data_IF_228334780337
#
_entry.id   IF_228334780337
#
_cell.length_a   1.000
_cell.length_b   1.000
_cell.length_c   1.000
_cell.angle_alpha   90.00
_cell.angle_beta   90.00
_cell.angle_gamma   90.00
#
_symmetry.space_group_name_H-M   'P 1'
#
loop_
_entity.id
_entity.type
_entity.pdbx_description
1 polymer ?
#
# COMPACT_ATOMS: atom_id res chain seq x y z
N UNK A 1 7.76 45.94 -79.81
CA UNK A 1 8.42 44.70 -78.91
C UNK A 1 9.28 45.25 -77.95
N UNK A 2 8.89 45.16 -77.17
CA UNK A 2 8.75 43.91 -75.95
C UNK A 2 9.65 44.31 -74.99
N UNK A 3 9.62 44.60 -73.82
CA UNK A 3 10.28 44.66 -72.52
C UNK A 3 11.19 43.65 -72.23
N UNK A 4 12.56 43.56 -71.94
CA UNK A 4 13.57 42.57 -71.67
C UNK A 4 13.04 41.52 -69.60
N UNK A 5 12.64 40.82 -69.68
CA UNK A 5 12.09 40.25 -68.35
C UNK A 5 13.84 39.39 -67.75
N UNK A 6 14.28 39.62 -66.89
CA UNK A 6 15.51 39.32 -66.39
C UNK A 6 15.07 38.31 -65.94
N UNK A 7 15.78 37.13 -65.97
CA UNK A 7 16.62 35.95 -65.10
C UNK A 7 17.22 35.03 -64.69
N UNK A 8 17.86 35.71 -63.59
CA UNK A 8 19.34 35.46 -62.99
C UNK A 8 19.61 33.96 -62.14
N UNK A 9 20.75 33.18 -62.94
CA UNK A 9 20.75 32.12 -62.47
C UNK A 9 20.91 31.06 -61.62
N UNK A 10 21.56 29.75 -62.06
CA UNK A 10 21.91 28.16 -62.23
C UNK A 10 22.57 28.20 -60.49
N UNK A 11 22.99 26.90 -60.29
CA UNK A 11 22.41 25.32 -60.07
C UNK A 11 22.66 24.90 -58.84
N UNK A 12 21.55 23.77 -58.70
CA UNK A 12 22.25 22.74 -57.33
C UNK A 12 22.16 22.74 -56.09
N UNK A 13 21.01 22.70 -55.65
CA UNK A 13 21.39 21.95 -54.10
C UNK A 13 21.26 20.51 -53.48
N UNK A 14 22.05 19.85 -53.37
CA UNK A 14 21.88 17.96 -52.95
C UNK A 14 21.71 18.75 -50.96
N UNK A 15 20.29 17.92 -51.37
CA UNK A 15 20.40 17.22 -49.26
C UNK A 15 19.99 15.51 -49.43
N UNK A 16 21.29 15.46 -49.58
CA UNK A 16 21.24 13.43 -48.93
C UNK A 16 21.65 13.94 -47.61
N UNK A 17 20.17 13.96 -46.64
CA UNK A 17 20.96 13.56 -45.17
C UNK A 17 20.24 12.09 -45.39
N UNK A 18 21.00 11.23 -45.08
CA UNK A 18 20.48 9.77 -44.42
C UNK A 18 20.48 10.06 -42.84
N UNK A 19 19.18 10.49 -42.44
CA UNK A 19 18.94 10.27 -40.77
C UNK A 19 17.88 9.39 -40.85
N UNK A 20 18.49 7.91 -40.39
CA UNK A 20 17.18 7.04 -40.04
C UNK A 20 16.29 7.13 -38.35
N UNK A 21 15.81 8.24 -38.40
CA UNK A 21 14.23 8.41 -38.24
C UNK A 21 12.99 7.66 -38.74
N UNK A 22 12.43 6.37 -38.80
CA UNK A 22 11.28 6.47 -38.94
C UNK A 22 10.56 7.49 -38.62
N UNK A 23 10.16 8.47 -39.38
CA UNK A 23 9.21 9.16 -39.30
C UNK A 23 8.25 8.38 -40.44
N UNK A 24 7.10 8.10 -39.84
CA UNK A 24 5.85 7.59 -39.83
C UNK A 24 6.16 8.65 -41.41
N UNK A 25 6.02 8.70 -42.69
CA UNK A 25 6.06 9.63 -43.45
C UNK A 25 4.82 9.84 -43.69
N UNK A 26 4.38 11.00 -43.78
CA UNK A 26 2.99 11.75 -43.64
C UNK A 26 2.91 12.21 -45.27
N UNK A 27 3.21 11.29 -46.37
CA UNK A 27 3.14 11.64 -47.52
C UNK A 27 1.63 11.37 -48.24
N UNK A 28 1.23 11.96 -48.92
CA UNK A 28 -0.22 12.09 -49.34
C UNK A 28 -0.50 11.23 -50.59
N UNK A 29 -1.15 10.13 -50.04
CA UNK A 29 -1.34 8.83 -50.38
C UNK A 29 -2.99 9.20 -51.31
N UNK A 30 -2.76 9.58 -52.71
CA UNK A 30 -3.58 10.60 -53.10
C UNK A 30 -4.78 9.13 -53.60
N UNK A 31 -5.95 9.42 -53.07
CA UNK A 31 -7.07 8.29 -53.62
C UNK A 31 -7.28 9.04 -54.72
N UNK A 32 -7.80 8.76 -55.82
CA UNK A 32 -7.82 9.17 -57.48
C UNK A 32 -9.05 10.32 -57.72
N UNK A 33 -9.70 10.49 -56.91
CA UNK A 33 -10.74 11.45 -56.67
C UNK A 33 -10.87 12.55 -55.45
N UNK A 34 -9.47 13.43 -55.94
CA UNK A 34 -10.08 14.88 -55.28
C UNK A 34 -10.52 15.53 -53.69
N UNK A 35 -10.26 14.65 -52.40
CA UNK A 35 -10.98 14.57 -51.62
C UNK A 35 -10.19 14.80 -50.43
N UNK A 36 -9.58 15.88 -49.81
CA UNK A 36 -8.59 16.04 -48.67
C UNK A 36 -8.43 15.08 -47.86
N UNK A 37 -7.21 14.26 -47.81
CA UNK A 37 -6.85 13.85 -46.47
C UNK A 37 -6.30 14.65 -45.66
N UNK A 38 -5.94 15.98 -46.31
CA UNK A 38 -5.67 16.57 -44.30
C UNK A 38 -6.19 16.59 -43.50
N UNK A 39 -8.05 16.67 -44.02
CA UNK A 39 -9.06 16.57 -42.84
C UNK A 39 -8.89 14.88 -41.65
N UNK A 40 -8.80 13.91 -42.54
CA UNK A 40 -8.91 12.89 -41.27
C UNK A 40 -7.39 12.81 -40.44
N UNK A 41 -6.20 13.35 -41.31
CA UNK A 41 -5.15 13.13 -40.75
C UNK A 41 -4.81 14.57 -39.62
N UNK A 42 -5.88 15.35 -39.48
CA UNK A 42 -5.52 15.78 -38.43
C UNK A 42 -6.84 15.44 -37.35
N UNK A 43 -8.08 15.04 -37.59
CA UNK A 43 -8.92 14.47 -36.92
C UNK A 43 -7.68 13.39 -36.06
N UNK A 44 -7.12 12.30 -36.66
CA UNK A 44 -6.31 11.41 -36.08
C UNK A 44 -5.22 12.10 -35.07
N UNK A 45 -4.93 12.87 -35.56
CA UNK A 45 -3.31 13.90 -34.51
C UNK A 45 -4.05 14.39 -33.69
N UNK A 46 -5.63 14.90 -33.76
CA UNK A 46 -6.28 15.49 -32.21
C UNK A 46 -6.68 14.37 -31.59
N UNK A 47 -6.81 13.69 -32.19
CA UNK A 47 -7.46 12.05 -31.02
C UNK A 47 -6.17 11.34 -30.24
N UNK A 48 -5.28 11.26 -30.83
CA UNK A 48 -4.13 11.30 -30.47
C UNK A 48 -3.12 11.45 -29.51
N UNK A 49 -3.38 13.21 -29.54
CA UNK A 49 -3.25 13.78 -28.59
C UNK A 49 -4.14 14.08 -27.43
N UNK A 50 -5.12 13.89 -27.87
CA UNK A 50 -6.15 13.70 -26.64
C UNK A 50 -6.19 12.71 -25.52
N UNK A 51 -5.92 11.20 -26.70
CA UNK A 51 -5.45 10.34 -25.92
C UNK A 51 -4.38 9.96 -25.32
N UNK A 52 -3.11 11.27 -25.49
CA UNK A 52 -1.54 11.39 -25.00
C UNK A 52 -1.54 12.49 -23.66
N UNK A 53 -2.35 13.41 -23.95
CA UNK A 53 -3.09 14.83 -23.16
C UNK A 53 -3.42 13.95 -21.68
N UNK A 54 -2.85 14.44 -20.68
CA UNK A 54 -3.63 14.32 -19.40
C UNK A 54 -3.58 15.81 -19.12
N UNK A 55 -5.07 16.19 -19.24
CA UNK A 55 -5.78 17.53 -18.51
C UNK A 55 -5.01 17.69 -17.48
N UNK A 56 -5.00 19.45 -17.47
CA UNK A 56 -4.52 20.19 -15.62
C UNK A 56 -5.40 19.66 -14.60
N UNK A 57 -4.60 18.27 -14.27
CA UNK A 57 -5.51 17.39 -12.86
C UNK A 57 -5.13 17.87 -11.68
N UNK A 58 -5.61 18.67 -10.67
CA UNK A 58 -4.82 18.84 -10.07
C UNK A 58 -4.35 17.77 -8.86
N UNK A 59 -4.64 16.63 -8.84
CA UNK A 59 -4.64 15.51 -8.14
C UNK A 59 -3.50 14.96 -8.73
N UNK A 60 -3.22 14.86 -10.04
CA UNK A 60 -2.54 13.88 -10.57
C UNK A 60 -0.98 15.22 -10.80
N UNK A 61 -1.75 16.66 -10.45
CA UNK A 61 -0.04 17.27 -10.82
C UNK A 61 0.56 17.53 -9.63
N UNK A 62 -0.12 17.10 -8.37
CA UNK A 62 -0.05 17.08 -6.89
C UNK A 62 1.05 15.91 -6.85
N UNK A 63 0.61 14.59 -7.48
CA UNK A 63 1.76 13.11 -7.64
C UNK A 63 2.45 13.30 -8.46
N UNK A 64 2.18 13.98 -9.25
CA UNK A 64 3.35 13.97 -10.62
C UNK A 64 4.82 14.91 -9.91
N UNK A 65 4.35 15.63 -8.73
CA UNK A 65 5.43 16.80 -8.07
C UNK A 65 5.92 15.94 -6.83
N UNK A 66 5.93 14.60 -6.31
CA UNK A 66 6.20 14.23 -5.55
C UNK A 66 7.49 12.99 -6.26
N UNK A 67 8.57 12.46 -5.12
CA UNK A 67 9.46 11.97 -5.63
C UNK A 67 9.84 10.52 -5.45
N UNK A 68 9.84 9.57 -6.38
CA UNK A 68 9.43 8.09 -6.00
C UNK A 68 10.85 7.63 -5.82
N UNK A 69 11.07 7.46 -4.33
CA UNK A 69 12.39 7.05 -3.42
C UNK A 69 11.66 5.89 -3.17
N UNK A 70 12.82 4.84 -2.75
CA UNK A 70 12.36 3.83 -2.98
C UNK A 70 11.81 3.74 -0.81
N UNK A 71 10.77 2.62 -0.60
CA UNK A 71 9.87 3.06 0.69
C UNK A 71 9.06 4.09 1.01
N UNK A 72 8.55 4.29 0.12
CA UNK A 72 7.96 5.71 0.36
C UNK A 72 6.11 5.08 0.24
N UNK A 73 5.37 5.67 1.07
CA UNK A 73 3.43 6.15 0.53
C UNK A 73 3.41 7.50 0.36
N UNK A 74 2.27 7.26 -0.82
CA UNK A 74 1.53 8.41 -0.97
C UNK A 74 0.15 8.38 0.06
N UNK A 75 0.20 9.83 0.64
CA UNK A 75 -1.03 10.00 2.02
C UNK A 75 -1.63 11.28 0.75
N UNK A 76 -2.88 11.48 1.41
CA UNK A 76 -3.29 13.28 1.24
C UNK A 76 -3.20 13.65 2.25
N UNK A 77 -2.85 14.97 2.77
CA UNK A 77 -3.10 16.03 3.53
C UNK A 77 -4.46 17.04 3.37
N UNK A 78 -5.12 17.03 2.23
CA UNK A 78 -5.92 17.83 1.79
C UNK A 78 -7.02 17.45 0.32
N UNK A 79 -7.84 17.98 0.25
CA UNK A 79 -8.40 18.14 -1.13
C UNK A 79 -7.32 18.19 -1.97
N UNK A 80 -7.09 17.38 -3.44
CA UNK A 80 -6.27 17.36 -4.12
C UNK A 80 -4.54 17.55 -4.25
N UNK A 81 -4.06 17.34 -2.79
CA UNK A 81 -3.23 17.74 -2.31
C UNK A 81 -2.08 16.41 -1.11
N UNK A 82 -1.13 15.95 -2.47
CA UNK A 82 -0.74 14.39 -2.09
C UNK A 82 0.44 14.62 -1.29
N UNK A 83 1.05 13.83 -0.42
CA UNK A 83 2.45 13.44 -0.02
C UNK A 83 3.08 12.85 0.12
N UNK A 84 4.26 12.17 0.43
CA UNK A 84 5.08 11.37 1.19
C UNK A 84 5.46 10.91 2.66
N UNK A 85 5.51 9.53 2.99
CA UNK A 85 5.76 8.95 4.18
C UNK A 85 6.54 8.17 4.02
N UNK A 86 7.13 7.92 4.79
CA UNK A 86 8.28 6.80 4.74
C UNK A 86 7.80 5.76 5.64
N UNK A 87 8.34 4.55 4.68
CA UNK A 87 7.34 3.54 5.39
C UNK A 87 8.84 1.82 5.64
N UNK A 88 8.53 1.80 6.68
CA UNK A 88 9.57 1.08 7.43
C UNK A 88 9.84 -0.60 6.86
N UNK A 89 10.90 -1.05 7.04
CA UNK A 89 10.47 -2.51 6.23
C UNK A 89 9.86 -3.27 7.23
N UNK A 90 9.44 -3.11 8.40
CA UNK A 90 8.21 -4.08 8.98
C UNK A 90 7.23 -3.39 9.13
N UNK A 91 6.94 -2.24 8.69
CA UNK A 91 5.95 -1.72 8.05
C UNK A 91 5.24 -2.03 6.46
N UNK A 92 5.83 -2.08 5.37
CA UNK A 92 5.76 -3.48 4.24
C UNK A 92 5.37 -4.49 4.81
N UNK A 93 6.11 -5.61 5.85
CA UNK A 93 6.01 -6.87 5.61
C UNK A 93 4.49 -6.95 6.13
N UNK A 94 4.00 -6.23 7.20
CA UNK A 94 2.49 -6.20 8.18
C UNK A 94 1.72 -5.82 7.04
N UNK A 95 1.72 -4.79 5.77
CA UNK A 95 0.91 -4.68 4.84
C UNK A 95 0.62 -5.65 3.30
N UNK A 96 1.70 -6.52 3.78
CA UNK A 96 2.17 -7.69 2.73
C UNK A 96 1.42 -8.80 2.84
N UNK A 97 0.83 -8.94 4.50
CA UNK A 97 0.39 -9.55 4.95
C UNK A 97 -1.13 -10.10 4.35
N UNK A 98 -1.61 -11.58 4.04
CA UNK A 98 -2.96 -11.65 3.03
C UNK A 98 -4.00 -11.65 4.29
N UNK A 99 -4.37 -11.72 5.68
CA UNK A 99 -4.84 -11.71 6.52
C UNK A 99 -4.78 -11.61 8.18
N UNK A 100 -5.47 -11.16 8.77
CA UNK A 100 -5.38 -11.04 10.00
C UNK A 100 -4.28 -12.07 10.95
N UNK A 101 -4.63 -13.00 10.66
CA UNK A 101 -3.66 -13.85 11.84
C UNK A 101 -2.02 -14.11 10.45
N UNK A 102 -1.93 -13.67 9.52
CA UNK A 102 -0.80 -13.54 9.25
C UNK A 102 0.05 -11.87 9.63
N UNK A 103 -0.82 -11.10 9.77
CA UNK A 103 -0.31 -10.11 10.77
C UNK A 103 -0.26 -9.73 12.06
N UNK A 104 -0.85 -11.08 12.18
CA UNK A 104 -0.67 -10.92 14.43
C UNK A 104 0.85 -11.77 13.99
N UNK A 105 1.26 -12.95 12.95
CA UNK A 105 2.55 -13.96 12.99
C UNK A 105 3.20 -12.04 12.54
N UNK A 106 3.51 -11.77 11.69
CA UNK A 106 4.64 -10.21 11.51
C UNK A 106 5.20 -9.52 12.68
N UNK A 107 3.76 -9.05 13.88
CA UNK A 107 4.17 -8.42 14.94
C UNK A 107 4.42 -9.79 16.13
N UNK A 108 4.78 -10.69 15.71
CA UNK A 108 4.82 -11.56 16.81
C UNK A 108 3.75 -11.62 18.16
N UNK A 109 2.32 -11.37 17.54
CA UNK A 109 1.63 -11.18 18.55
C UNK A 109 0.91 -13.32 18.31
N UNK A 110 0.66 -13.41 19.41
CA UNK A 110 -0.17 -15.13 19.09
C UNK A 110 -1.41 -14.69 18.52
N UNK A 111 -1.41 -15.97 17.20
CA UNK A 111 -2.61 -16.00 16.07
C UNK A 111 -4.14 -16.01 17.05
N UNK A 112 -3.87 -16.69 18.30
CA UNK A 112 -4.96 -17.32 19.12
C UNK A 112 -5.56 -16.02 20.02
N UNK A 113 -4.76 -15.29 20.37
CA UNK A 113 -5.33 -14.19 21.18
C UNK A 113 -4.99 -14.15 22.43
N UNK A 114 -4.41 -15.96 22.71
CA UNK A 114 -3.95 -16.02 24.05
C UNK A 114 -2.79 -15.39 24.84
N UNK A 115 -2.82 -14.22 25.15
CA UNK A 115 -1.35 -13.41 25.76
C UNK A 115 -0.57 -14.30 25.50
N UNK A 116 0.83 -13.24 25.53
CA UNK A 116 2.48 -13.60 25.61
C UNK A 116 2.69 -14.97 26.60
N UNK A 117 1.84 -14.68 27.48
CA UNK A 117 2.23 -15.62 28.83
C UNK A 117 2.01 -17.01 28.39
N UNK A 118 2.39 -18.15 28.90
CA UNK A 118 2.39 -19.25 28.59
C UNK A 118 1.04 -19.71 29.22
N UNK A 119 0.30 -20.68 29.29
CA UNK A 119 -0.79 -21.04 29.66
C UNK A 119 -0.60 -21.52 31.43
N UNK A 120 -1.66 -20.88 32.24
CA UNK A 120 -1.81 -21.63 33.44
C UNK A 120 -2.54 -22.49 33.77
N UNK A 121 -2.25 -23.71 33.92
CA UNK A 121 -3.42 -24.90 33.97
C UNK A 121 -3.49 -25.43 35.33
N UNK A 122 -4.65 -25.70 35.96
CA UNK A 122 -4.99 -26.64 37.07
C UNK A 122 -5.37 -28.03 37.04
N UNK A 123 -4.49 -29.12 37.68
CA UNK A 123 -5.34 -30.26 37.91
C UNK A 123 -5.20 -30.76 39.09
N UNK A 124 -6.01 -31.96 39.32
CA UNK A 124 -6.56 -32.98 40.06
C UNK A 124 -8.10 -33.11 40.93
N UNK A 125 -7.90 -33.62 42.11
CA UNK A 125 -9.30 -33.52 42.52
C UNK A 125 -8.71 -34.11 44.68
N UNK A 126 -9.24 -32.57 44.93
CA UNK A 126 -10.13 -31.69 45.26
C UNK A 126 -9.26 -30.31 44.52
N UNK A 127 -10.00 -30.03 43.42
CA UNK A 127 -9.36 -27.91 42.78
C UNK A 127 -9.59 -27.37 44.24
N UNK A 128 -8.70 -27.71 45.17
CA UNK A 128 -8.41 -26.49 46.28
C UNK A 128 -7.75 -24.87 45.81
N UNK A 129 -7.74 -24.77 44.44
CA UNK A 129 -7.37 -23.50 43.35
C UNK A 129 -8.00 -24.26 42.58
N UNK A 130 -8.36 -22.71 41.52
CA UNK A 130 -9.41 -22.61 40.27
C UNK A 130 -8.44 -21.51 39.83
N UNK A 131 -7.83 -21.52 38.22
CA UNK A 131 -7.29 -20.71 37.83
C UNK A 131 -8.11 -20.62 36.22
N UNK A 132 -8.81 -19.14 36.40
CA UNK A 132 -9.42 -18.77 34.71
C UNK A 132 -8.79 -17.69 34.25
N UNK A 133 -7.79 -17.81 33.90
CA UNK A 133 -7.06 -16.73 33.11
C UNK A 133 -5.59 -16.04 33.72
N UNK A 134 -5.68 -16.18 34.93
CA UNK A 134 -4.65 -15.30 35.91
C UNK A 134 -4.17 -15.86 37.39
N UNK A 135 -2.96 -15.11 37.90
CA UNK A 135 -2.57 -15.10 38.80
C UNK A 135 -3.65 -14.76 39.90
N UNK A 136 -2.96 -15.38 41.46
CA UNK A 136 -3.86 -15.15 42.71
C UNK A 136 -2.83 -15.43 44.01
N UNK A 137 -2.98 -13.96 44.27
CA UNK A 137 -2.75 -13.91 45.68
C UNK A 137 -3.16 -13.79 46.38
N UNK A 138 -2.84 -14.62 47.86
CA UNK A 138 -3.38 -15.01 49.30
C UNK A 138 -2.99 -14.54 50.48
N UNK A 139 -3.82 -14.54 51.34
CA UNK A 139 -3.45 -14.09 52.91
C UNK A 139 -3.67 -15.15 53.56
N UNK A 140 -3.29 -15.10 54.89
CA UNK A 140 -2.94 -15.78 56.30
C UNK A 140 -4.78 -16.38 56.61
N UNK A 141 -5.04 -17.60 56.77
CA UNK A 141 -6.52 -18.21 57.04
C UNK A 141 -7.17 -18.17 58.66
N UNK A 142 -7.86 -17.47 58.84
CA UNK A 142 -7.92 -17.51 59.93
C UNK A 142 -9.15 -18.45 60.29
N UNK A 143 -8.31 -19.26 61.55
CA UNK A 143 -9.27 -20.39 61.81
C UNK A 143 -10.36 -20.15 62.20
N UNK A 144 -10.57 -19.28 62.89
CA UNK A 144 -11.71 -18.92 63.94
C UNK A 144 -12.96 -18.72 62.97
N UNK A 145 -12.76 -17.65 62.07
CA UNK A 145 -13.39 -17.48 60.79
C UNK A 145 -13.59 -17.57 59.37
N UNK A 146 -12.62 -17.87 58.97
CA UNK A 146 -12.26 -19.17 57.36
C UNK A 146 -12.54 -20.78 57.45
N UNK A 147 -13.20 -21.18 58.59
CA UNK A 147 -13.41 -22.77 58.37
C UNK A 147 -14.84 -22.83 59.32
N UNK A 148 -15.60 -23.52 58.37
CA UNK A 148 -17.08 -23.74 58.81
C UNK A 148 -17.24 -25.58 58.39
N UNK A 149 -18.23 -25.41 59.89
CA UNK A 149 -17.56 -27.08 60.24
C UNK A 149 -16.91 -27.57 61.63
N UNK A 150 -16.97 -28.93 62.06
CA UNK A 150 -16.29 -29.23 62.65
C UNK A 150 -14.82 -29.51 62.46
N UNK A 151 -13.75 -28.97 62.39
CA UNK A 151 -12.16 -29.22 61.93
C UNK A 151 -11.95 -30.76 63.09
N UNK A 152 -11.65 -31.63 61.98
CA UNK A 152 -11.83 -33.29 62.84
C UNK A 152 -10.69 -32.94 64.19
N UNK A 153 -12.09 -33.64 65.21
CA UNK A 153 -11.32 -33.76 66.26
C UNK A 153 -10.03 -34.20 66.84
N UNK A 154 -9.60 -35.24 65.54
CA UNK A 154 -8.37 -35.91 65.71
C UNK A 154 -6.92 -35.10 65.35
N UNK A 155 -7.54 -33.60 64.96
CA UNK A 155 -6.40 -32.67 64.77
C UNK A 155 -5.87 -32.06 65.85
N UNK A 156 -7.02 -31.50 66.33
CA UNK A 156 -7.03 -30.61 67.72
C UNK A 156 -6.66 -31.23 68.90
N UNK A 157 -5.94 -32.27 69.35
CA UNK A 157 -5.31 -32.56 70.64
C UNK A 157 -7.14 -32.42 71.62
N UNK A 158 -6.83 -33.71 72.13
CA UNK A 158 -7.94 -33.68 73.32
C UNK A 158 -7.33 -32.92 74.46
N UNK A 159 -7.41 -32.07 75.00
CA UNK A 159 -6.80 -31.19 76.04
C UNK A 159 -6.81 -32.63 77.11
N UNK A 160 -5.44 -33.29 77.50
CA UNK A 160 -5.11 -33.87 78.50
C UNK A 160 -5.80 -33.38 79.81
N UNK A 161 -6.48 -33.69 80.86
CA UNK A 161 -7.11 -33.42 82.09
C UNK A 161 -6.39 -33.58 83.50
#
# INVERSE_FOLDING_TARGET
>A
MANRKYSNDAPLETWANSDTLTVLDVSDTTDGMGGTSKRTTYYQLKQMLRELYQAIDNTLTSIAELGTSADKMLYTTGLETWAEADLTAAGRALLDDADASAQRATLNVDASGTDNSIDVTLAGTPDYIKIIGQEITRYLINLTTHVTGVLPIANGGAPDL
#
